data_IF_303936697056
#
_entry.id   IF_303936697056
#
_cell.length_a   1.000
_cell.length_b   1.000
_cell.length_c   1.000
_cell.angle_alpha   90.00
_cell.angle_beta   90.00
_cell.angle_gamma   90.00
#
_symmetry.space_group_name_H-M   'P 1'
#
loop_
_entity.id
_entity.type
_entity.pdbx_description
1 polymer ?
#
# COMPACT_ATOMS: atom_id res chain seq x y z
N UNK A 1 1.74 9.08 -3.98
CA UNK A 1 1.15 8.80 -5.16
C UNK A 1 2.70 9.60 -6.56
N UNK A 2 3.95 8.96 -5.56
CA UNK A 2 4.89 9.41 -5.90
C UNK A 2 5.23 8.54 -7.56
N UNK A 3 4.64 7.11 -7.36
CA UNK A 3 4.67 6.33 -8.18
C UNK A 3 4.56 6.56 -9.72
N UNK A 4 3.12 7.15 -9.73
CA UNK A 4 2.44 7.29 -10.67
C UNK A 4 2.95 8.54 -11.68
N UNK A 5 3.58 9.79 -10.96
CA UNK A 5 4.09 10.82 -11.33
C UNK A 5 5.38 10.15 -12.28
N UNK A 6 6.29 9.67 -11.29
CA UNK A 6 7.51 8.69 -11.85
C UNK A 6 7.51 8.29 -13.48
N UNK A 7 6.45 7.51 -13.42
CA UNK A 7 6.04 6.77 -14.67
C UNK A 7 5.20 7.59 -15.87
N UNK A 8 4.29 9.01 -15.69
CA UNK A 8 3.10 9.10 -16.56
C UNK A 8 3.80 10.92 -16.56
N UNK A 9 4.38 11.34 -15.29
CA UNK A 9 4.12 12.73 -15.31
C UNK A 9 6.11 13.57 -16.05
N UNK A 10 5.94 13.11 -17.06
CA UNK A 10 7.74 13.71 -18.41
C UNK A 10 7.55 14.25 -18.33
N UNK A 11 7.86 15.54 -18.53
CA UNK A 11 7.93 16.72 -19.78
C UNK A 11 8.93 16.70 -20.42
N UNK A 12 8.61 15.13 -21.20
CA UNK A 12 9.55 14.77 -22.36
C UNK A 12 8.54 14.91 -23.72
N UNK A 13 7.81 15.40 -23.92
CA UNK A 13 6.96 15.78 -25.11
C UNK A 13 6.22 15.09 -25.38
N UNK A 14 6.07 13.81 -25.24
CA UNK A 14 5.40 12.77 -25.26
C UNK A 14 3.71 12.78 -24.61
N UNK A 15 3.63 13.64 -23.22
CA UNK A 15 1.98 14.13 -23.43
C UNK A 15 1.99 15.20 -23.61
N UNK A 16 0.36 15.17 -24.79
CA UNK A 16 -0.06 15.96 -25.43
C UNK A 16 -1.02 17.20 -24.38
N UNK A 17 -0.77 18.14 -24.19
CA UNK A 17 -1.79 19.55 -23.27
C UNK A 17 -2.90 19.37 -24.36
N UNK A 18 -3.80 19.47 -22.88
CA UNK A 18 -5.82 19.14 -23.79
C UNK A 18 -5.82 17.40 -24.22
N UNK A 19 -5.36 17.14 -24.21
CA UNK A 19 -5.40 15.53 -24.12
C UNK A 19 -4.97 14.30 -23.42
N UNK A 20 -3.68 14.40 -22.64
CA UNK A 20 -3.66 13.82 -21.49
C UNK A 20 -3.53 14.68 -20.29
N UNK A 21 -3.27 15.87 -20.32
CA UNK A 21 -3.63 16.74 -19.32
C UNK A 21 -3.99 18.24 -19.15
N UNK A 22 -4.66 18.50 -18.30
CA UNK A 22 -5.18 19.68 -18.37
C UNK A 22 -4.40 21.13 -19.39
N UNK A 23 -4.49 21.41 -20.27
CA UNK A 23 -3.95 22.78 -21.03
C UNK A 23 -4.97 23.96 -20.58
N UNK A 24 -4.24 24.43 -18.79
CA UNK A 24 -5.13 25.58 -18.29
C UNK A 24 -3.78 25.84 -17.37
N UNK A 25 -3.72 27.25 -17.23
CA UNK A 25 -3.47 28.19 -16.53
C UNK A 25 -2.98 27.55 -14.56
N UNK A 26 -1.88 27.25 -14.43
CA UNK A 26 -1.64 26.69 -12.87
C UNK A 26 -1.23 25.09 -13.23
N UNK A 27 -1.66 24.67 -13.92
CA UNK A 27 -1.70 22.87 -14.24
C UNK A 27 -0.25 22.28 -14.03
N UNK A 28 0.83 21.73 -13.44
CA UNK A 28 1.95 21.41 -14.18
C UNK A 28 1.90 20.70 -15.57
N UNK A 29 2.62 21.52 -16.21
CA UNK A 29 3.23 20.89 -17.53
C UNK A 29 3.33 19.48 -17.11
N UNK A 30 2.93 18.38 -18.67
CA UNK A 30 3.18 17.45 -18.40
C UNK A 30 2.68 16.12 -17.14
N UNK A 31 2.40 16.86 -16.33
CA UNK A 31 1.51 15.65 -15.09
C UNK A 31 0.47 15.65 -15.60
N UNK A 32 0.21 14.02 -15.84
CA UNK A 32 -1.00 13.61 -16.29
C UNK A 32 -1.79 12.92 -15.13
N UNK A 33 -2.81 13.59 -14.86
CA UNK A 33 -3.69 12.90 -13.60
C UNK A 33 -4.30 11.47 -13.78
N UNK A 34 -3.60 10.88 -12.99
CA UNK A 34 -4.38 8.92 -12.99
C UNK A 34 -5.04 9.11 -11.97
N UNK A 35 -6.47 8.51 -12.32
CA UNK A 35 -7.09 7.98 -11.18
C UNK A 35 -7.05 7.07 -10.27
N UNK A 36 -6.08 6.70 -9.18
CA UNK A 36 -5.83 5.92 -8.15
C UNK A 36 -7.47 4.96 -7.15
N UNK A 37 -7.92 4.31 -7.73
CA UNK A 37 -9.04 3.44 -7.52
C UNK A 37 -8.64 3.10 -5.71
N UNK A 38 -9.79 3.60 -4.89
CA UNK A 38 -9.70 2.35 -3.56
C UNK A 38 -11.04 2.27 -3.45
N UNK A 39 -11.52 1.72 -1.97
CA UNK A 39 -12.52 1.45 -1.10
C UNK A 39 -12.19 1.99 0.45
N UNK A 40 -12.79 1.86 0.93
CA UNK A 40 -12.68 1.79 2.59
C UNK A 40 -12.00 0.63 2.77
N UNK A 41 -11.21 1.33 4.46
CA UNK A 41 -10.37 -0.17 4.86
C UNK A 41 -11.16 -1.63 5.08
N UNK A 42 -12.40 -1.11 5.85
CA UNK A 42 -13.24 -2.45 6.29
C UNK A 42 -13.96 -3.36 5.33
N UNK A 43 -14.22 -2.31 4.05
CA UNK A 43 -14.45 -3.34 2.87
C UNK A 43 -13.35 -3.71 1.49
N UNK A 44 -12.10 -3.45 2.24
CA UNK A 44 -11.13 -3.94 1.04
C UNK A 44 -10.50 -5.18 1.26
N UNK A 45 -11.28 -6.31 0.61
CA UNK A 45 -11.11 -7.65 0.53
C UNK A 45 -10.15 -8.12 -0.37
N UNK A 46 -9.58 -7.04 -1.08
CA UNK A 46 -8.17 -7.42 -2.17
C UNK A 46 -6.53 -7.20 -1.28
N UNK A 47 -6.64 -5.76 -0.75
CA UNK A 47 -5.44 -5.70 -0.37
C UNK A 47 -4.81 -5.74 1.08
N UNK A 48 -5.95 -6.13 1.96
CA UNK A 48 -6.07 -5.70 3.62
C UNK A 48 -5.20 -7.30 4.21
N UNK A 49 -4.32 -7.66 4.66
CA UNK A 49 -3.31 -8.68 4.64
C UNK A 49 -4.21 -9.49 5.92
N UNK A 50 -4.66 -8.15 6.93
CA UNK A 50 -5.29 -8.26 8.03
C UNK A 50 -6.98 -8.26 8.20
N UNK A 51 -7.47 -8.51 7.16
CA UNK A 51 -8.54 -8.34 6.95
C UNK A 51 -9.52 -9.34 8.34
N UNK A 52 -10.64 -9.33 8.35
CA UNK A 52 -11.16 -10.01 9.82
C UNK A 52 -11.56 -11.40 9.24
N UNK A 53 -10.45 -11.94 9.55
CA UNK A 53 -10.41 -13.48 9.16
C UNK A 53 -10.31 -14.23 10.41
N UNK A 54 -10.91 -15.15 11.11
CA UNK A 54 -10.85 -16.11 12.28
C UNK A 54 -9.93 -17.19 11.93
N UNK A 55 -9.89 -17.91 10.58
CA UNK A 55 -8.82 -18.66 10.44
C UNK A 55 -7.51 -17.95 10.26
N UNK A 56 -7.45 -16.75 10.49
CA UNK A 56 -6.19 -16.23 10.26
C UNK A 56 -5.50 -16.28 12.05
N UNK A 57 -6.64 -15.69 12.90
CA UNK A 57 -6.36 -15.42 13.83
C UNK A 57 -5.76 -16.93 14.71
N UNK A 58 -7.07 -17.82 14.64
CA UNK A 58 -6.36 -19.23 15.06
C UNK A 58 -5.25 -19.63 14.44
N UNK A 59 -4.75 -19.34 13.14
CA UNK A 59 -3.28 -19.98 12.68
C UNK A 59 -1.89 -18.83 13.12
N UNK A 60 -2.26 -17.73 13.56
CA UNK A 60 -1.49 -17.43 14.42
C UNK A 60 -1.30 -17.49 15.89
N UNK A 61 -2.32 -17.75 16.44
CA UNK A 61 -2.10 -18.52 17.60
C UNK A 61 -1.31 -19.62 17.67
N UNK A 62 -1.69 -20.49 16.88
CA UNK A 62 -1.54 -21.74 16.56
C UNK A 62 0.80 -21.56 16.42
N UNK A 63 0.93 -20.49 15.54
CA UNK A 63 2.27 -19.83 15.49
C UNK A 63 2.79 -19.39 16.68
N UNK A 64 2.11 -18.70 17.40
CA UNK A 64 3.07 -17.90 18.84
C UNK A 64 2.68 -19.34 19.63
N UNK A 65 2.02 -20.28 19.63
CA UNK A 65 2.21 -21.42 21.03
C UNK A 65 2.94 -22.17 20.39
N UNK A 66 3.21 -23.04 18.98
CA UNK A 66 3.46 -24.08 18.75
C UNK A 66 4.59 -24.44 17.72
N UNK A 67 5.26 -22.68 17.09
CA UNK A 67 6.24 -22.61 16.18
C UNK A 67 7.59 -22.12 17.35
N UNK A 68 8.67 -23.02 17.06
CA UNK A 68 10.02 -22.47 18.17
C UNK A 68 10.68 -21.13 16.90
N UNK A 69 10.66 -20.99 15.80
CA UNK A 69 10.71 -20.24 15.02
C UNK A 69 10.08 -18.84 15.64
N UNK A 70 8.85 -19.08 15.21
CA UNK A 70 7.74 -17.50 15.95
C UNK A 70 8.12 -17.26 17.50
N UNK A 71 8.16 -18.38 17.70
CA UNK A 71 8.15 -18.19 19.33
C UNK A 71 9.93 -17.75 19.95
N UNK A 72 10.96 -18.40 19.11
CA UNK A 72 12.37 -17.61 19.34
C UNK A 72 12.42 -16.08 19.03
N UNK A 73 11.49 -15.95 17.76
CA UNK A 73 11.59 -14.52 17.15
C UNK A 73 11.05 -13.50 18.07
N UNK A 74 9.57 -13.97 18.70
CA UNK A 74 8.79 -12.43 19.39
C UNK A 74 9.48 -12.63 20.71
N UNK A 75 10.15 -13.72 21.40
CA UNK A 75 11.07 -13.32 22.79
C UNK A 75 12.17 -12.73 23.09
N UNK A 76 12.71 -11.96 21.23
CA UNK A 76 13.55 -11.15 20.98
C UNK A 76 13.59 -10.04 21.71
N UNK A 77 14.22 -9.56 23.02
CA UNK A 77 14.51 -8.65 23.27
C UNK A 77 13.77 -7.19 22.28
N UNK A 78 14.43 -6.94 21.01
CA UNK A 78 14.40 -6.36 20.33
C UNK A 78 13.07 -5.93 19.43
N UNK A 79 12.03 -7.20 19.23
CA UNK A 79 11.11 -7.47 18.70
C UNK A 79 9.39 -7.14 19.97
N UNK A 80 10.04 -7.63 20.92
CA UNK A 80 8.87 -7.27 22.41
C UNK A 80 8.85 -6.02 22.94
N UNK A 81 9.31 -4.99 22.38
CA UNK A 81 9.14 -3.86 22.19
C UNK A 81 7.48 -2.99 21.58
N UNK A 82 7.99 -3.92 20.54
CA UNK A 82 6.69 -3.38 18.77
C UNK A 82 5.58 -3.98 19.78
N UNK A 83 5.74 -5.18 20.23
CA UNK A 83 3.59 -6.00 20.51
C UNK A 83 3.59 -6.34 21.68
N UNK A 84 3.55 -5.24 22.20
CA UNK A 84 2.75 -4.50 23.52
C UNK A 84 2.37 -3.34 23.64
#
# INVERSE_FOLDING_TARGET
MSNLLGMYGQNNGKNIPGVDYPNITGWPRGYVPIAPHTVDHDSDHLLIPHAPCKRMNWLFEMLRTQSEEVRGFINKPEVRIFFF
#
